data_IF_989433775515
#
_entry.id   IF_989433775515
#
_cell.length_a   1.000
_cell.length_b   1.000
_cell.length_c   1.000
_cell.angle_alpha   90.00
_cell.angle_beta   90.00
_cell.angle_gamma   90.00
#
_symmetry.space_group_name_H-M   'P 1'
#
loop_
_entity.id
_entity.type
_entity.pdbx_description
1 polymer ?
#
# COMPACT_ATOMS: atom_id res chain seq x y z
N UNK A 1 -25.53 -13.75 -8.41
CA UNK A 1 -25.37 -13.00 -6.67
C UNK A 1 -25.13 -12.26 -6.37
N UNK A 2 -24.97 -11.00 -5.73
CA UNK A 2 -24.79 -10.01 -4.93
C UNK A 2 -23.78 -10.22 -4.56
N UNK A 3 -22.22 -9.33 -4.83
CA UNK A 3 -21.28 -9.82 -4.44
C UNK A 3 -21.06 -9.40 -3.14
N UNK A 4 -20.55 -10.04 -2.35
CA UNK A 4 -20.19 -10.46 -1.06
C UNK A 4 -18.50 -10.19 -0.81
N UNK A 5 -18.21 -9.02 -0.09
CA UNK A 5 -16.94 -8.45 0.15
C UNK A 5 -16.23 -8.60 1.78
N UNK A 6 -15.66 -9.78 1.90
CA UNK A 6 -14.77 -10.21 3.21
C UNK A 6 -14.24 -8.68 4.38
N UNK A 7 -14.16 -8.68 5.54
CA UNK A 7 -13.58 -7.65 5.85
C UNK A 7 -11.82 -8.77 5.66
N UNK A 8 -10.67 -7.52 5.77
CA UNK A 8 -9.38 -7.95 6.29
C UNK A 8 -8.82 -7.33 7.49
N UNK A 9 -7.94 -8.20 8.82
CA UNK A 9 -7.49 -9.67 7.99
C UNK A 9 -9.16 -10.20 9.05
N UNK A 10 -8.55 -11.67 8.24
CA UNK A 10 -9.92 -12.53 8.44
C UNK A 10 -9.90 -12.50 9.69
N UNK A 11 -11.05 -12.78 10.63
CA UNK A 11 -10.92 -13.42 11.83
C UNK A 11 -11.73 -14.45 11.82
N UNK A 12 -10.40 -15.48 12.15
CA UNK A 12 -10.72 -17.25 12.04
C UNK A 12 -11.31 -17.62 13.17
N UNK A 13 -11.10 -17.00 14.24
CA UNK A 13 -11.98 -17.75 15.60
C UNK A 13 -13.82 -17.52 14.72
N UNK A 14 -14.07 -16.36 14.08
CA UNK A 14 -15.15 -16.97 13.88
C UNK A 14 -15.69 -18.12 12.52
N UNK A 15 -14.48 -18.06 11.73
CA UNK A 15 -14.58 -19.24 10.98
C UNK A 15 -14.55 -20.90 11.48
N UNK A 16 -13.62 -20.86 12.48
CA UNK A 16 -13.65 -21.87 13.39
C UNK A 16 -14.82 -22.10 14.32
N UNK A 17 -15.56 -21.38 14.61
CA UNK A 17 -16.55 -21.40 15.37
C UNK A 17 -17.81 -21.49 14.72
N UNK A 18 -17.61 -21.34 13.72
CA UNK A 18 -18.91 -21.79 11.90
C UNK A 18 -20.12 -20.28 12.02
N UNK A 19 -18.93 -19.12 12.74
CA UNK A 19 -20.05 -18.26 12.61
C UNK A 19 -19.75 -17.20 10.77
N UNK A 20 -20.88 -16.52 10.58
CA UNK A 20 -20.70 -15.71 9.43
C UNK A 20 -19.61 -15.15 9.49
N UNK A 21 -18.68 -14.74 8.70
CA UNK A 21 -17.85 -13.67 8.58
C UNK A 21 -18.34 -12.51 7.99
N UNK A 22 -17.69 -11.27 8.62
CA UNK A 22 -17.77 -9.83 8.53
C UNK A 22 -17.87 -9.72 7.34
N UNK A 23 -18.90 -8.53 6.62
CA UNK A 23 -18.70 -8.45 5.32
C UNK A 23 -18.63 -6.69 5.18
N UNK A 24 -17.67 -6.71 4.11
CA UNK A 24 -17.67 -4.49 3.86
C UNK A 24 -18.49 -4.61 2.87
N UNK A 25 -18.58 -3.36 2.50
CA UNK A 25 -18.88 -2.37 1.12
C UNK A 25 -17.63 -2.48 0.71
N UNK A 26 -18.29 -2.84 -0.94
CA UNK A 26 -16.99 -2.30 -2.19
C UNK A 26 -16.17 -1.44 -2.20
N UNK A 27 -16.43 -0.40 -2.04
CA UNK A 27 -15.61 0.71 -1.60
C UNK A 27 -14.33 0.07 -0.72
N UNK A 28 -14.66 -0.37 0.78
CA UNK A 28 -13.93 -0.80 2.00
C UNK A 28 -13.02 -1.75 1.08
N UNK A 29 -13.44 -2.77 0.56
CA UNK A 29 -12.85 -3.77 -0.15
C UNK A 29 -11.79 -3.66 -0.93
N UNK A 30 -12.01 -2.95 -1.82
CA UNK A 30 -10.82 -2.24 -2.86
C UNK A 30 -9.96 -1.46 -1.73
N UNK A 31 -10.16 -0.72 -0.92
CA UNK A 31 -9.24 0.11 0.16
C UNK A 31 -8.28 -0.94 0.64
N UNK A 32 -9.28 -1.92 1.35
CA UNK A 32 -8.44 -3.19 2.06
C UNK A 32 -7.67 -4.01 0.98
N UNK A 33 -7.54 -4.34 -0.47
CA UNK A 33 -6.92 -4.59 -1.30
C UNK A 33 -5.58 -3.90 -2.05
N UNK A 34 -5.87 -2.98 -1.82
CA UNK A 34 -4.69 -1.73 -2.38
C UNK A 34 -3.86 -1.74 -1.14
N UNK A 35 -4.38 -1.62 0.21
CA UNK A 35 -3.00 -2.24 0.95
C UNK A 35 -2.71 -3.12 1.14
N UNK A 36 -3.35 -4.01 0.41
CA UNK A 36 -3.24 -5.42 0.56
C UNK A 36 -1.38 -5.75 -0.44
N UNK A 37 -1.80 -5.09 -1.59
CA UNK A 37 -0.70 -4.59 -2.83
C UNK A 37 0.18 -3.72 -2.03
N UNK A 38 -0.06 -2.69 -1.97
CA UNK A 38 1.22 -1.96 -1.19
C UNK A 38 2.10 -2.79 -0.30
N UNK A 39 1.57 -3.49 0.54
CA UNK A 39 2.09 -4.32 1.61
C UNK A 39 2.92 -5.41 0.86
N UNK A 40 2.65 -6.03 -0.29
CA UNK A 40 3.31 -7.03 -0.83
C UNK A 40 4.55 -6.59 -1.35
N UNK A 41 5.29 -7.59 -1.39
CA UNK A 41 6.72 -7.19 -2.36
C UNK A 41 6.43 -8.04 -3.82
N UNK A 42 7.16 -7.37 -5.02
CA UNK A 42 7.24 -8.68 -5.99
C UNK A 42 7.68 -10.12 -5.72
N UNK A 43 7.19 -11.16 -6.18
CA UNK A 43 7.74 -12.12 -6.08
C UNK A 43 7.22 -13.33 -4.59
N UNK A 44 6.43 -12.19 -3.66
CA UNK A 44 5.96 -12.46 -2.74
C UNK A 44 5.03 -13.04 -2.66
N UNK A 45 3.64 -13.43 -3.83
CA UNK A 45 3.00 -14.22 -3.85
C UNK A 45 3.41 -15.71 -4.57
N UNK A 46 3.05 -16.55 -3.72
CA UNK A 46 3.36 -17.65 -4.71
C UNK A 46 3.33 -17.98 -6.12
N UNK A 47 1.70 -17.74 -6.26
CA UNK A 47 0.76 -17.89 -7.80
C UNK A 47 1.24 -17.01 -8.69
N UNK A 48 1.57 -15.40 -8.49
CA UNK A 48 1.57 -14.75 -9.25
C UNK A 48 3.33 -13.65 -8.96
N UNK A 49 3.97 -13.75 -9.17
CA UNK A 49 5.66 -13.31 -9.07
C UNK A 49 5.31 -11.62 -9.41
N UNK A 50 4.05 -10.84 -10.60
CA UNK A 50 3.62 -10.03 -10.24
C UNK A 50 3.15 -8.88 -9.99
N UNK A 51 2.33 -9.70 -8.55
CA UNK A 51 1.72 -9.14 -7.70
C UNK A 51 2.17 -8.52 -6.05
N UNK A 52 2.37 -6.87 -6.14
CA UNK A 52 2.86 -6.21 -5.48
C UNK A 52 3.50 -5.15 -5.87
N UNK A 53 4.48 -4.29 -4.83
CA UNK A 53 4.92 -3.13 -5.72
C UNK A 53 6.29 -3.01 -5.09
N UNK A 54 7.11 -1.77 -5.99
CA UNK A 54 8.58 -1.63 -5.53
C UNK A 54 8.88 -0.62 -4.69
N UNK A 55 7.65 -0.68 -3.70
CA UNK A 55 7.83 -0.08 -2.23
C UNK A 55 9.08 -0.21 -1.64
N UNK A 56 9.07 -1.86 -1.35
CA UNK A 56 10.44 -2.63 -0.52
C UNK A 56 11.16 -2.67 -1.44
N UNK A 57 11.76 -2.31 -2.54
CA UNK A 57 13.12 -2.47 -3.25
C UNK A 57 14.26 -1.88 -2.96
N UNK A 58 13.64 -0.64 -2.09
CA UNK A 58 14.63 0.62 -1.56
C UNK A 58 14.59 0.85 -0.54
N UNK A 59 14.29 0.08 0.41
CA UNK A 59 13.87 0.12 2.41
C UNK A 59 15.50 0.59 2.75
N UNK A 60 16.80 -0.35 1.92
CA UNK A 60 18.05 -0.23 2.84
C UNK A 60 18.42 0.60 1.66
N UNK A 61 18.30 1.11 0.92
CA UNK A 61 19.28 2.15 -0.08
C UNK A 61 19.64 3.65 -0.09
N UNK A 62 20.36 4.26 0.28
CA UNK A 62 20.95 5.69 0.36
C UNK A 62 20.66 6.31 -0.77
N UNK A 63 19.29 6.42 -1.41
CA UNK A 63 19.03 6.61 -2.74
C UNK A 63 19.53 8.09 -2.74
N UNK A 64 20.68 8.85 -4.08
CA UNK A 64 21.36 9.52 -4.65
C UNK A 64 20.18 10.81 -5.43
N UNK A 65 19.23 10.05 -5.78
CA UNK A 65 18.13 10.12 -6.88
C UNK A 65 16.71 10.13 -6.60
N UNK A 66 15.91 10.90 -5.08
CA UNK A 66 14.88 10.51 -5.05
C UNK A 66 13.80 11.09 -5.88
N UNK A 67 13.80 11.86 -6.59
CA UNK A 67 12.67 12.09 -7.77
C UNK A 67 12.70 11.15 -8.60
N UNK A 68 13.86 10.27 -9.49
CA UNK A 68 13.58 9.25 -10.56
C UNK A 68 13.23 8.13 -9.92
N UNK A 69 13.25 7.75 -8.43
CA UNK A 69 12.63 6.81 -7.45
C UNK A 69 11.10 6.78 -6.85
N UNK A 70 10.93 8.15 -7.14
CA UNK A 70 9.16 8.44 -6.75
C UNK A 70 8.52 8.74 -7.93
N UNK A 71 8.92 8.86 -9.25
CA UNK A 71 8.46 8.61 -10.62
C UNK A 71 8.39 6.81 -10.75
N UNK A 72 9.43 6.21 -11.22
CA UNK A 72 9.62 4.72 -10.89
C UNK A 72 8.42 4.13 -9.87
N UNK A 73 8.12 4.21 -8.70
CA UNK A 73 7.69 4.01 -7.55
C UNK A 73 5.81 4.23 -7.80
N UNK A 74 6.04 5.81 -8.34
CA UNK A 74 4.43 5.73 -8.70
C UNK A 74 3.90 5.24 -9.77
N UNK A 75 4.65 4.79 -11.03
CA UNK A 75 4.35 3.49 -12.06
C UNK A 75 4.08 2.27 -11.79
N UNK A 76 4.95 1.77 -10.92
CA UNK A 76 4.55 0.03 -10.01
C UNK A 76 3.93 0.15 -9.43
N UNK A 77 3.41 1.15 -8.69
CA UNK A 77 1.49 1.32 -8.16
C UNK A 77 0.27 1.34 -9.30
N UNK A 78 0.85 2.15 -9.98
CA UNK A 78 -0.37 2.49 -10.91
C UNK A 78 -0.21 1.29 -11.97
N UNK A 79 0.68 0.30 -12.56
CA UNK A 79 0.73 -0.83 -13.21
C UNK A 79 0.19 -1.69 -12.30
N UNK A 80 0.29 -1.97 -11.07
CA UNK A 80 -0.09 -2.82 -9.94
C UNK A 80 -1.25 -2.72 -10.09
N UNK A 81 -1.90 -2.03 -9.51
CA UNK A 81 -3.63 -1.27 -9.35
C UNK A 81 -3.93 -1.63 -10.77
N UNK A 82 -3.86 -1.52 -11.84
CA UNK A 82 -4.00 -1.27 -13.42
C UNK A 82 -4.13 -3.23 -13.65
N UNK A 83 -3.27 -4.08 -12.95
CA UNK A 83 -3.24 -5.51 -13.49
C UNK A 83 -4.10 -6.15 -12.45
N UNK A 84 -3.98 -5.72 -11.12
CA UNK A 84 -4.38 -6.90 -9.88
C UNK A 84 -5.62 -6.45 -9.02
N UNK A 85 -6.24 -4.87 -9.72
CA UNK A 85 -7.46 -4.03 -8.86
C UNK A 85 -8.31 -3.96 -10.37
N UNK A 86 -9.12 -5.01 -10.74
CA UNK A 86 -9.74 -4.41 -11.70
C UNK A 86 -11.50 -3.82 -11.32
N UNK A 87 -11.65 -3.46 -10.14
CA UNK A 87 -12.89 -2.89 -10.12
C UNK A 87 -12.80 -1.28 -9.91
N UNK A 88 -11.25 -0.92 -10.11
CA UNK A 88 -11.11 0.51 -10.86
C UNK A 88 -10.64 0.62 -12.16
N UNK A 89 -10.78 2.04 -12.31
CA UNK A 89 -10.63 2.40 -13.02
C UNK A 89 -10.42 4.16 -13.28
N UNK A 90 -9.37 4.17 -14.40
CA UNK A 90 -8.92 6.15 -14.70
C UNK A 90 -7.87 6.17 -13.36
N UNK A 91 -7.23 5.49 -13.35
CA UNK A 91 -6.40 5.17 -12.08
C UNK A 91 -5.24 6.32 -11.80
N UNK A 92 -5.38 7.31 -11.03
CA UNK A 92 -4.13 7.87 -11.18
C UNK A 92 -3.39 7.83 -9.79
N UNK A 93 -2.12 7.69 -9.63
CA UNK A 93 -1.36 7.95 -8.68
C UNK A 93 -0.76 9.12 -7.86
N UNK A 94 -0.54 9.51 -7.21
CA UNK A 94 0.43 10.78 -6.90
C UNK A 94 1.40 9.98 -5.68
N UNK A 95 2.56 9.95 -5.74
CA UNK A 95 3.74 10.14 -4.65
C UNK A 95 4.37 11.04 -4.16
N UNK A 96 4.53 10.80 -2.96
CA UNK A 96 5.75 11.92 -2.08
C UNK A 96 6.21 11.50 -0.95
N UNK A 97 7.64 11.77 -1.17
CA UNK A 97 8.85 11.09 -0.34
C UNK A 97 9.25 12.33 0.50
N UNK A 98 9.12 12.12 1.76
CA UNK A 98 9.68 12.87 3.01
C UNK A 98 10.35 12.66 3.96
N UNK A 99 11.50 13.66 3.87
CA UNK A 99 12.06 13.10 5.65
C UNK A 99 11.57 13.00 6.67
N UNK A 100 11.86 12.76 7.74
CA UNK A 100 11.17 13.34 9.11
C UNK A 100 12.16 12.37 9.94
N UNK A 101 12.60 13.33 10.39
CA UNK A 101 13.58 13.03 11.74
C UNK A 101 12.52 12.52 12.82
N UNK A 102 13.73 11.80 14.03
CA UNK A 102 12.97 10.47 14.53
C UNK A 102 13.35 10.06 15.88
N UNK A 103 13.54 10.77 16.61
CA UNK A 103 14.27 11.14 17.80
C UNK A 103 14.09 9.17 19.06
N UNK A 104 14.07 8.40 18.80
CA UNK A 104 14.05 7.72 19.87
C UNK A 104 13.64 8.07 21.34
N UNK A 105 13.04 7.88 22.20
CA UNK A 105 12.72 8.39 23.54
C UNK A 105 13.83 8.19 24.61
N UNK A 106 14.71 7.22 24.50
CA UNK A 106 15.55 6.67 25.19
C UNK A 106 16.88 6.61 24.98
N UNK A 107 16.93 7.67 23.47
CA UNK A 107 18.13 7.51 23.23
C UNK A 107 18.29 8.66 22.17
N UNK A 108 18.09 9.79 22.61
CA UNK A 108 18.63 11.42 22.27
C UNK A 108 19.52 11.67 21.49
N UNK A 109 20.54 10.93 21.38
CA UNK A 109 21.91 11.34 21.24
C UNK A 109 22.03 11.19 19.35
N UNK A 110 21.56 10.17 19.17
CA UNK A 110 21.32 9.25 17.93
C UNK A 110 20.46 9.94 17.04
N UNK A 111 20.20 10.73 15.99
CA UNK A 111 19.28 11.30 15.18
C UNK A 111 19.15 10.30 14.01
N UNK A 112 17.60 9.95 14.28
CA UNK A 112 17.45 9.08 13.13
C UNK A 112 16.43 9.60 12.12
N UNK A 113 16.80 9.39 10.75
CA UNK A 113 15.92 9.49 9.76
C UNK A 113 14.99 8.52 8.80
N UNK A 114 13.55 9.06 9.27
CA UNK A 114 12.81 7.61 8.79
C UNK A 114 12.29 8.55 7.27
N UNK A 115 12.28 7.36 6.40
CA UNK A 115 11.51 8.14 5.07
C UNK A 115 9.90 7.93 4.82
N UNK A 116 9.25 9.35 5.29
CA UNK A 116 7.79 9.05 4.86
C UNK A 116 7.18 9.07 3.47
N UNK A 117 6.66 8.14 3.03
CA UNK A 117 6.02 7.62 1.95
C UNK A 117 4.32 7.93 1.91
N UNK A 118 4.09 9.15 1.36
CA UNK A 118 2.58 9.24 0.89
C UNK A 118 1.79 9.11 -0.13
N UNK A 119 0.97 8.32 -0.35
CA UNK A 119 0.51 7.71 -1.76
C UNK A 119 -0.71 8.18 -1.62
N UNK A 120 -1.48 8.87 -2.42
CA UNK A 120 -2.79 9.38 -2.88
C UNK A 120 -3.07 8.59 -4.15
N UNK A 121 -4.44 8.09 -3.94
CA UNK A 121 -4.78 7.34 -5.36
C UNK A 121 -6.16 7.54 -5.24
N UNK A 122 -6.51 8.19 -6.72
CA UNK A 122 -7.51 8.59 -7.28
C UNK A 122 -8.51 7.80 -8.29
N UNK A 123 -9.47 7.37 -8.61
CA UNK A 123 -9.71 6.58 -9.50
C UNK A 123 -11.49 6.90 -9.53
N UNK A 124 -12.23 5.82 -10.52
CA UNK A 124 -13.59 5.63 -10.22
C UNK A 124 -14.16 4.05 -9.73
N UNK A 125 -14.68 3.64 -9.37
CA UNK A 125 -15.38 2.00 -8.99
C UNK A 125 -15.67 1.95 -10.31
N UNK A 126 -15.57 1.09 -10.82
CA UNK A 126 -15.76 0.41 -12.26
C UNK A 126 -17.35 0.15 -11.93
N UNK A 127 -18.17 -0.24 -11.48
CA UNK A 127 -19.34 -0.98 -11.17
C UNK A 127 -20.14 0.31 -11.02
N UNK A 128 -19.77 1.25 -10.18
CA UNK A 128 -21.06 2.71 -10.13
C UNK A 128 -20.47 3.66 -10.80
N UNK A 129 -19.53 3.98 -11.45
CA UNK A 129 -19.00 5.04 -11.88
C UNK A 129 -18.72 6.31 -11.31
N UNK A 130 -18.63 5.82 -9.61
CA UNK A 130 -18.59 6.69 -8.34
C UNK A 130 -16.69 7.75 -8.50
N UNK A 131 -16.88 8.36 -8.19
CA UNK A 131 -15.27 8.94 -7.92
C UNK A 131 -15.10 7.62 -6.53
N UNK A 132 -13.77 7.28 -6.48
CA UNK A 132 -12.82 6.45 -5.96
C UNK A 132 -11.55 7.23 -4.89
N UNK A 133 -11.60 7.55 -3.74
CA UNK A 133 -10.34 7.79 -3.24
C UNK A 133 -9.79 7.29 -2.25
N UNK A 134 -8.31 7.17 -2.03
CA UNK A 134 -7.50 6.49 -0.78
C UNK A 134 -6.26 7.01 -0.98
N UNK A 135 -5.58 7.37 0.54
CA UNK A 135 -4.60 7.74 1.49
C UNK A 135 -4.09 6.64 1.70
N UNK A 136 -2.79 6.66 1.64
CA UNK A 136 -1.57 5.76 2.96
C UNK A 136 -0.65 6.65 2.94
N UNK A 137 -0.06 5.82 4.01
CA UNK A 137 1.08 6.70 4.49
C UNK A 137 2.16 5.26 4.42
N UNK A 138 3.16 5.37 4.33
CA UNK A 138 4.29 4.16 4.50
C UNK A 138 5.76 4.86 5.94
N UNK A 139 6.35 4.14 6.45
CA UNK A 139 7.61 4.75 6.62
C UNK A 139 8.50 3.58 6.46
N UNK A 140 9.75 4.13 5.54
CA UNK A 140 10.50 3.35 5.61
C UNK A 140 11.61 3.26 6.73
N UNK A 141 11.87 2.19 6.80
CA UNK A 141 13.16 1.58 7.97
C UNK A 141 14.30 3.33 8.33
N UNK A 142 14.86 3.38 9.35
CA UNK A 142 15.26 4.34 9.62
C UNK A 142 17.23 4.30 9.24
N UNK A 143 17.64 5.05 8.36
CA UNK A 143 19.08 5.03 8.07
C UNK A 143 19.51 5.60 9.57
N UNK A 144 20.28 4.60 10.09
CA UNK A 144 21.42 5.45 11.49
C UNK A 144 22.24 6.57 10.56
N UNK A 145 22.25 7.94 10.53
CA UNK A 145 23.72 8.69 10.91
C UNK A 145 24.61 8.73 11.78
N UNK A 146 25.71 7.86 11.59
CA UNK A 146 26.57 8.34 13.23
C UNK A 146 26.90 9.71 13.35
#
# INVERSE_FOLDING_TARGET
MKDRYYSLPVPFGRLLNKQPLPTVRLETSVKQHILLILMTHFDEYRYDPTYGCSIWEQDFEMLPKVNTWKDELKRSIEDSLQTHEPRLDRIKVTVKIAEQPFTHPEDRKVRRIKKRISIDIQAKLRETDEPFQHQETLFLSPISLD
#
